data_IF_505106435250
#
_entry.id   IF_505106435250
#
_cell.length_a   1.000
_cell.length_b   1.000
_cell.length_c   1.000
_cell.angle_alpha   90.00
_cell.angle_beta   90.00
_cell.angle_gamma   90.00
#
_symmetry.space_group_name_H-M   'P 1'
#
loop_
_entity.id
_entity.type
_entity.pdbx_description
1 polymer ?
#
# COMPACT_ATOMS: atom_id res chain seq x y z
N UNK A 1 -18.47 17.82 -30.53
CA UNK A 1 -18.64 16.47 -31.13
C UNK A 1 -18.30 15.70 -30.44
N UNK A 2 -18.37 14.95 -29.32
CA UNK A 2 -18.02 13.79 -28.75
C UNK A 2 -17.67 12.79 -29.80
N UNK A 3 -16.25 12.65 -30.18
CA UNK A 3 -15.38 11.30 -30.91
C UNK A 3 -16.58 10.14 -29.95
N UNK A 4 -17.30 9.02 -30.79
CA UNK A 4 -17.22 8.06 -30.07
C UNK A 4 -16.21 7.19 -30.02
N UNK A 5 -15.24 6.97 -28.81
CA UNK A 5 -14.46 6.05 -28.90
C UNK A 5 -14.74 4.50 -29.10
N UNK A 6 -14.55 3.90 -30.39
CA UNK A 6 -14.83 2.53 -30.30
C UNK A 6 -14.23 1.74 -29.37
N UNK A 7 -14.65 0.44 -28.88
CA UNK A 7 -14.32 -0.15 -27.37
C UNK A 7 -13.21 -1.44 -28.00
N UNK A 8 -11.69 -1.00 -28.36
CA UNK A 8 -11.01 -1.91 -28.76
C UNK A 8 -11.35 -3.29 -27.83
N UNK A 9 -11.32 -4.32 -28.28
CA UNK A 9 -11.57 -5.63 -27.46
C UNK A 9 -9.80 -5.80 -27.83
N UNK A 10 -9.17 -5.60 -26.28
CA UNK A 10 -8.36 -5.83 -25.66
C UNK A 10 -8.10 -7.91 -25.75
N UNK A 11 -6.83 -8.48 -25.97
CA UNK A 11 -6.41 -10.00 -25.85
C UNK A 11 -6.16 -10.02 -24.46
N UNK A 12 -6.57 -9.87 -23.56
CA UNK A 12 -6.80 -9.69 -21.93
C UNK A 12 -6.18 -11.10 -21.43
N UNK A 13 -6.09 -12.16 -22.38
CA UNK A 13 -5.60 -13.55 -21.54
C UNK A 13 -3.85 -13.45 -22.15
N UNK A 14 -4.04 -13.05 -23.16
CA UNK A 14 -2.31 -12.82 -23.62
C UNK A 14 -1.50 -11.47 -22.39
N UNK A 15 -2.16 -10.41 -22.68
CA UNK A 15 -1.59 -9.57 -21.89
C UNK A 15 -1.34 -9.98 -20.05
N UNK A 16 -2.05 -10.96 -19.65
CA UNK A 16 -2.12 -11.41 -18.30
C UNK A 16 -1.45 -12.63 -18.83
N UNK A 17 -1.15 -13.11 -19.83
CA UNK A 17 0.45 -14.38 -19.85
C UNK A 17 1.69 -14.04 -19.61
N UNK A 18 1.54 -12.38 -20.35
CA UNK A 18 2.79 -11.96 -20.49
C UNK A 18 3.09 -10.47 -19.76
N UNK A 19 2.60 -10.43 -18.40
CA UNK A 19 2.41 -9.35 -17.36
C UNK A 19 3.45 -9.49 -16.96
N UNK A 20 4.87 -10.46 -16.86
CA UNK A 20 5.98 -10.32 -16.36
C UNK A 20 7.02 -9.93 -17.14
N UNK A 21 8.03 -9.19 -17.16
CA UNK A 21 9.11 -9.14 -18.06
C UNK A 21 10.45 -9.71 -17.75
N UNK A 22 10.93 -10.12 -18.61
CA UNK A 22 12.33 -11.64 -18.19
C UNK A 22 13.82 -10.44 -17.98
N UNK A 23 13.51 -8.98 -18.11
CA UNK A 23 14.63 -8.25 -17.14
C UNK A 23 14.66 -8.57 -15.64
N UNK A 24 16.51 -8.85 -15.88
CA UNK A 24 16.85 -8.78 -14.10
C UNK A 24 16.33 -7.84 -13.37
N UNK A 25 15.95 -7.92 -11.98
CA UNK A 25 14.96 -6.95 -11.28
C UNK A 25 16.34 -6.54 -10.67
N UNK A 26 16.91 -5.22 -10.24
CA UNK A 26 17.97 -4.89 -9.61
C UNK A 26 17.92 -5.41 -8.32
N UNK A 27 18.88 -5.89 -7.50
CA UNK A 27 19.37 -6.12 -6.63
C UNK A 27 19.14 -5.50 -4.85
N UNK A 28 18.34 -4.48 -5.20
CA UNK A 28 18.33 -3.87 -3.85
C UNK A 28 16.93 -4.18 -3.69
N UNK A 29 16.02 -4.77 -5.03
CA UNK A 29 14.58 -4.83 -4.71
C UNK A 29 14.45 -6.02 -3.82
N UNK A 30 13.20 -6.33 -2.89
CA UNK A 30 13.08 -7.09 -2.01
C UNK A 30 12.77 -8.55 -2.91
N UNK A 31 12.92 -10.04 -2.68
CA UNK A 31 12.83 -11.26 -2.93
C UNK A 31 11.68 -11.39 -3.53
N UNK A 32 11.62 -11.87 -4.50
CA UNK A 32 10.73 -12.31 -5.44
C UNK A 32 9.81 -10.89 -6.17
N UNK A 33 10.48 -9.90 -6.00
CA UNK A 33 9.59 -8.66 -7.00
C UNK A 33 10.34 -8.84 -7.94
N UNK A 34 9.67 -8.50 -9.17
CA UNK A 34 10.20 -9.32 -10.40
C UNK A 34 9.69 -7.31 -11.35
N UNK A 35 10.19 -7.22 -12.52
CA UNK A 35 9.81 -5.70 -13.00
C UNK A 35 8.31 -6.09 -13.65
N UNK A 36 7.65 -5.22 -14.11
CA UNK A 36 6.33 -5.48 -15.33
C UNK A 36 6.77 -5.25 -16.54
N UNK A 37 5.82 -5.98 -17.01
CA UNK A 37 6.58 -6.05 -18.82
C UNK A 37 5.22 -4.96 -19.35
N UNK A 38 5.31 -4.14 -20.75
CA UNK A 38 4.61 -3.25 -21.46
C UNK A 38 3.24 -3.88 -21.21
N UNK A 39 2.94 -5.79 -21.57
CA UNK A 39 1.98 -5.89 -21.86
C UNK A 39 1.34 -5.70 -20.40
N UNK A 40 2.26 -5.92 -19.49
CA UNK A 40 1.58 -5.82 -18.18
C UNK A 40 1.16 -4.41 -17.78
N UNK A 41 1.26 -3.55 -18.07
CA UNK A 41 1.01 -2.18 -17.69
C UNK A 41 -0.54 -1.96 -18.50
N UNK A 42 -0.60 -2.32 -19.27
CA UNK A 42 -2.49 -2.12 -19.77
C UNK A 42 -2.56 -3.07 -19.18
N UNK A 43 -2.96 -4.05 -17.86
CA UNK A 43 -3.28 -4.35 -17.22
C UNK A 43 -4.01 -3.17 -15.41
N UNK A 44 -3.25 -2.01 -15.84
CA UNK A 44 -3.33 -0.86 -14.97
C UNK A 44 -4.71 0.13 -15.34
N UNK A 45 -5.64 0.21 -14.46
CA UNK A 45 -6.85 0.90 -14.59
C UNK A 45 -6.75 2.34 -13.44
N UNK A 46 -7.33 2.99 -13.77
CA UNK A 46 -7.69 4.02 -12.69
C UNK A 46 -9.23 4.10 -12.47
N UNK A 47 -10.20 4.49 -11.49
CA UNK A 47 -11.47 4.41 -10.96
C UNK A 47 -11.86 5.68 -11.36
N UNK A 48 -12.61 6.01 -12.42
CA UNK A 48 -12.88 7.33 -12.78
C UNK A 48 -13.15 8.33 -11.57
N UNK A 49 -14.15 8.07 -10.97
CA UNK A 49 -14.85 8.70 -9.96
C UNK A 49 -13.84 9.20 -8.50
N UNK A 50 -13.26 8.17 -8.37
CA UNK A 50 -12.19 7.77 -6.61
C UNK A 50 -10.80 8.25 -6.79
N UNK A 51 -10.04 8.13 -8.55
CA UNK A 51 -8.69 7.91 -8.63
C UNK A 51 -8.40 7.17 -8.18
N UNK A 52 -8.07 6.46 -7.52
CA UNK A 52 -7.82 4.87 -7.09
C UNK A 52 -7.15 3.75 -8.41
N UNK A 53 -5.92 3.73 -8.15
CA UNK A 53 -5.08 2.93 -9.05
C UNK A 53 -5.69 0.82 -8.85
N UNK A 54 -6.12 0.60 -9.70
CA UNK A 54 -5.83 -0.51 -9.88
C UNK A 54 -5.16 -1.37 -10.73
N UNK A 55 -4.63 -2.62 -10.77
CA UNK A 55 -3.89 -3.79 -11.42
C UNK A 55 -4.61 -5.00 -11.90
N UNK A 56 -5.49 -5.59 -12.65
CA UNK A 56 -6.15 -6.51 -13.38
C UNK A 56 -7.14 -6.21 -11.88
N UNK A 57 -7.98 -5.34 -11.73
CA UNK A 57 -9.24 -4.92 -11.05
C UNK A 57 -8.89 -5.19 -9.62
N UNK A 58 -7.58 -5.33 -9.39
CA UNK A 58 -7.07 -5.21 -7.72
C UNK A 58 -6.85 -3.95 -7.45
N UNK A 59 -7.30 -3.06 -5.97
CA UNK A 59 -6.55 -2.21 -5.74
C UNK A 59 -5.14 -2.30 -5.57
N UNK A 60 -4.65 -1.42 -6.17
CA UNK A 60 -2.98 -1.32 -5.84
C UNK A 60 -3.27 -0.04 -4.67
N UNK A 61 -2.44 -0.69 -3.34
CA UNK A 61 -2.46 -0.05 -2.05
C UNK A 61 -1.04 -0.23 -1.88
N UNK A 62 -0.51 1.27 -1.28
CA UNK A 62 0.56 1.21 -0.79
C UNK A 62 0.72 1.15 0.81
N UNK A 63 0.94 0.14 1.13
CA UNK A 63 0.93 0.15 2.63
C UNK A 63 1.90 1.02 3.49
N UNK A 64 1.46 1.42 3.95
CA UNK A 64 2.94 2.02 4.77
C UNK A 64 2.73 1.39 6.31
N UNK A 65 3.64 0.33 6.38
CA UNK A 65 3.65 -0.33 7.67
C UNK A 65 4.61 0.68 8.79
N UNK A 66 4.18 1.01 9.58
CA UNK A 66 5.16 1.33 10.67
C UNK A 66 6.15 0.39 10.87
N UNK A 67 7.77 1.26 10.75
CA UNK A 67 8.94 0.96 10.74
C UNK A 67 8.94 0.49 12.51
N UNK A 68 9.76 -0.80 12.56
CA UNK A 68 9.38 -1.75 14.11
C UNK A 68 10.05 0.10 15.36
N UNK A 69 11.07 0.74 14.94
CA UNK A 69 11.16 1.40 15.55
C UNK A 69 10.01 2.52 16.16
N UNK A 70 9.63 3.01 15.28
CA UNK A 70 8.19 3.93 15.45
C UNK A 70 7.32 3.00 16.31
N UNK A 71 7.09 2.03 16.05
CA UNK A 71 6.21 0.70 16.62
C UNK A 71 6.76 1.23 18.48
N UNK A 72 8.29 0.99 18.72
CA UNK A 72 8.35 1.13 19.73
C UNK A 72 8.27 2.41 20.50
N UNK A 73 8.77 3.27 19.96
CA UNK A 73 8.45 4.78 20.47
C UNK A 73 6.83 5.21 20.89
N UNK A 74 5.83 4.49 19.93
CA UNK A 74 4.45 4.97 20.56
C UNK A 74 4.52 3.75 21.60
N UNK A 75 4.80 2.96 21.85
CA UNK A 75 4.70 1.76 22.74
C UNK A 75 5.03 2.89 24.28
N UNK A 76 6.11 3.31 24.18
CA UNK A 76 7.16 3.89 25.51
C UNK A 76 6.33 5.00 25.54
N UNK A 77 5.74 6.08 24.99
CA UNK A 77 4.63 6.84 24.80
C UNK A 77 3.44 6.48 25.71
N UNK A 78 2.84 5.55 25.10
CA UNK A 78 2.13 5.43 25.41
C UNK A 78 1.90 4.36 27.47
N UNK A 79 3.09 3.93 27.91
CA UNK A 79 3.69 3.54 28.86
C UNK A 79 3.34 4.96 29.86
N UNK A 80 4.41 5.23 29.29
CA UNK A 80 5.02 6.76 30.04
C UNK A 80 3.36 7.59 30.54
N UNK A 81 2.02 7.67 29.43
CA UNK A 81 1.20 8.38 29.67
C UNK A 81 0.46 7.94 30.91
N UNK A 82 0.12 6.34 30.73
CA UNK A 82 -0.10 5.17 31.72
C UNK A 82 0.16 5.23 32.90
N UNK A 83 1.69 4.82 33.22
CA UNK A 83 2.59 5.63 34.12
C UNK A 83 1.84 6.84 34.59
N UNK A 84 2.20 8.10 34.36
CA UNK A 84 1.32 8.81 35.20
C UNK A 84 -0.19 9.20 35.39
N UNK A 85 -0.86 8.90 34.72
CA UNK A 85 -2.12 8.39 34.74
C UNK A 85 -2.06 7.50 36.11
N UNK A 86 -2.22 6.59 36.50
CA UNK A 86 -1.77 5.80 37.75
C UNK A 86 -1.16 6.48 38.83
N UNK A 87 0.19 7.04 38.62
CA UNK A 87 0.75 8.05 39.43
C UNK A 87 -0.48 9.04 40.15
N UNK A 88 -1.12 9.99 39.32
CA UNK A 88 -1.52 10.93 39.63
C UNK A 88 -3.06 10.53 40.36
N UNK A 89 -3.74 9.29 39.84
CA UNK A 89 -4.47 8.59 40.58
C UNK A 89 -4.24 8.49 42.04
N UNK A 90 -2.95 7.74 42.63
CA UNK A 90 -3.04 7.36 43.39
C UNK A 90 -2.09 8.54 44.16
N UNK A 91 -1.60 9.75 43.57
CA UNK A 91 -1.81 11.13 44.59
C UNK A 91 -3.03 11.59 45.39
N UNK A 92 -4.14 11.78 44.03
CA UNK A 92 -5.36 11.65 44.07
C UNK A 92 -6.33 11.22 45.90
N UNK A 93 -6.05 9.81 45.76
CA UNK A 93 -6.72 9.08 46.90
C UNK A 93 -5.50 9.00 47.93
N UNK A 94 -4.68 9.37 48.23
CA UNK A 94 -3.53 9.78 49.50
C UNK A 94 -4.45 11.02 49.93
N UNK A 95 -4.41 12.06 49.14
CA UNK A 95 -5.31 13.59 50.15
C UNK A 95 -4.15 14.48 49.79
N UNK A 96 -2.96 14.44 49.02
CA UNK A 96 -2.13 15.33 48.60
C UNK A 96 -2.27 16.21 47.67
#
# INVERSE_FOLDING_TARGET
MAKNKEKIDMPWDNLRANKISDAKPPAEWPAGVVPISIDGLALFGVHEASGELYWDGKRVETRITLARREAILAFLVAAATISMAVFDAWRFFKGE
#
